data_IF_006495805163
#
_entry.id   IF_006495805163
#
_cell.length_a   1.000
_cell.length_b   1.000
_cell.length_c   1.000
_cell.angle_alpha   90.00
_cell.angle_beta   90.00
_cell.angle_gamma   90.00
#
_symmetry.space_group_name_H-M   'P 1'
#
loop_
_entity.id
_entity.type
_entity.pdbx_description
1 polymer ?
#
# COMPACT_ATOMS: atom_id res chain seq x y z
N UNK A 1 -20.51 3.61 -17.69
CA UNK A 1 -20.64 4.58 -16.97
C UNK A 1 -20.19 4.08 -15.05
N UNK A 2 -18.65 4.70 -14.65
CA UNK A 2 -18.54 4.40 -13.64
C UNK A 2 -19.39 4.30 -12.30
N UNK A 3 -19.47 2.74 -11.92
CA UNK A 3 -20.54 3.37 -11.02
C UNK A 3 -20.08 2.46 -9.26
N UNK A 4 -18.77 2.32 -9.62
CA UNK A 4 -18.28 1.97 -8.69
C UNK A 4 -16.83 2.60 -7.82
N UNK A 5 -16.69 2.92 -6.54
CA UNK A 5 -14.96 3.28 -6.78
C UNK A 5 -14.53 2.42 -5.65
N UNK A 6 -13.19 1.65 -6.09
CA UNK A 6 -12.30 0.54 -5.15
C UNK A 6 -11.26 1.21 -4.60
N UNK A 7 -11.08 0.97 -3.73
CA UNK A 7 -10.07 1.59 -2.81
C UNK A 7 -8.91 0.40 -2.24
N UNK A 8 -7.64 0.65 -2.71
CA UNK A 8 -6.89 -0.51 -2.58
C UNK A 8 -6.04 -0.15 -1.45
N UNK A 9 -5.71 -0.71 -0.09
CA UNK A 9 -4.26 -0.40 0.33
C UNK A 9 -3.62 -1.71 0.07
N UNK A 10 -2.63 -1.90 -0.39
CA UNK A 10 -1.61 -3.34 -0.79
C UNK A 10 -0.08 -3.21 -0.41
N UNK A 11 0.19 -4.27 0.55
CA UNK A 11 1.85 -4.13 1.41
C UNK A 11 1.93 -5.90 1.05
N UNK A 12 3.24 -5.83 2.03
CA UNK A 12 4.14 -7.29 1.88
C UNK A 12 3.47 -8.45 2.60
N UNK A 13 2.12 -7.78 3.15
CA UNK A 13 1.64 -8.82 4.49
C UNK A 13 0.07 -9.27 3.77
N UNK A 14 -0.76 -8.17 2.86
CA UNK A 14 -2.15 -8.53 2.76
C UNK A 14 -2.57 -7.43 2.26
N UNK A 15 -3.90 -7.50 1.48
CA UNK A 15 -4.15 -6.70 1.10
C UNK A 15 -5.59 -6.37 1.39
N UNK A 16 -6.14 -4.62 1.09
CA UNK A 16 -7.18 -4.66 2.07
C UNK A 16 -8.12 -3.77 0.16
N UNK A 17 -9.49 -3.98 0.42
CA UNK A 17 -9.89 -3.52 -0.42
C UNK A 17 -11.25 -3.04 0.12
N UNK A 18 -11.72 -1.45 -0.24
CA UNK A 18 -12.95 -1.15 -0.04
C UNK A 18 -14.17 -0.57 -1.35
N UNK A 19 -15.04 -0.85 -1.15
CA UNK A 19 -15.58 -0.37 -2.70
C UNK A 19 -17.00 0.36 -1.57
N UNK A 20 -17.02 1.17 -2.59
CA UNK A 20 -18.19 2.25 -2.65
C UNK A 20 -18.78 2.80 -3.68
N UNK A 21 -19.81 3.17 -3.50
CA UNK A 21 -20.48 3.54 -4.52
C UNK A 21 -20.36 4.85 -5.08
N UNK A 22 -20.56 5.98 -6.27
CA UNK A 22 -20.53 7.00 -6.76
C UNK A 22 -20.82 8.33 -6.17
N UNK A 23 -21.25 7.90 -4.93
CA UNK A 23 -21.42 9.40 -3.58
C UNK A 23 -20.39 9.12 -2.88
N UNK A 24 -19.86 8.14 -3.19
CA UNK A 24 -18.83 7.66 -1.91
C UNK A 24 -18.78 6.61 0.10
N UNK A 25 -20.36 6.34 -0.68
CA UNK A 25 -20.98 5.64 0.56
C UNK A 25 -20.13 4.18 0.50
N UNK A 26 -19.90 3.46 1.34
CA UNK A 26 -19.01 2.46 1.60
C UNK A 26 -20.14 0.94 1.30
N UNK A 27 -19.95 0.53 0.16
CA UNK A 27 -20.52 -0.58 0.23
C UNK A 27 -20.31 -1.97 0.42
N UNK A 28 -18.71 -2.46 0.57
CA UNK A 28 -18.44 -3.69 0.96
C UNK A 28 -17.05 -3.39 1.34
N UNK A 29 -15.96 -4.53 2.36
CA UNK A 29 -14.85 -4.49 2.10
C UNK A 29 -14.10 -6.10 2.21
N UNK A 30 -13.03 -6.29 1.44
CA UNK A 30 -12.41 -7.60 1.15
C UNK A 30 -11.09 -7.56 1.62
N UNK A 31 -10.79 -8.29 2.23
CA UNK A 31 -8.97 -8.56 2.01
C UNK A 31 -8.56 -10.12 1.27
N UNK A 32 -7.31 -10.22 0.63
CA UNK A 32 -6.69 -11.49 0.58
C UNK A 32 -5.29 -11.27 0.75
N UNK A 33 -4.03 -12.29 -0.18
CA UNK A 33 -2.46 -12.15 0.23
C UNK A 33 -1.98 -11.02 0.23
N UNK A 34 -0.80 -11.00 0.10
CA UNK A 34 0.19 -9.64 -0.36
C UNK A 34 0.41 -8.90 -1.73
N UNK A 35 -0.10 -7.81 -2.25
CA UNK A 35 -0.09 -7.29 -3.19
C UNK A 35 1.17 -6.27 -3.34
N UNK A 36 2.36 -6.49 -2.66
CA UNK A 36 3.28 -5.53 -2.65
C UNK A 36 4.40 -5.76 -4.39
N UNK A 37 4.55 -5.10 -4.98
CA UNK A 37 5.03 -5.17 -6.39
C UNK A 37 6.30 -5.40 -6.38
N UNK A 38 6.89 -5.68 -4.97
CA UNK A 38 8.33 -6.34 -4.73
C UNK A 38 8.16 -8.00 -4.88
N UNK A 39 7.09 -8.55 -4.58
CA UNK A 39 6.84 -9.63 -4.73
C UNK A 39 6.33 -10.64 -6.00
N UNK A 40 6.00 -9.47 -6.82
CA UNK A 40 5.18 -9.64 -8.20
C UNK A 40 3.96 -9.46 -8.51
N UNK A 41 4.32 -9.13 -9.53
CA UNK A 41 2.83 -7.78 -10.25
C UNK A 41 1.87 -8.91 -10.54
N UNK A 42 1.87 -10.32 -11.06
CA UNK A 42 1.43 -10.83 -11.19
C UNK A 42 0.10 -11.39 -10.04
N UNK A 43 0.93 -11.70 -8.69
CA UNK A 43 0.56 -12.27 -7.71
C UNK A 43 -0.78 -11.16 -7.11
N UNK A 44 0.44 -9.38 -7.32
CA UNK A 44 -0.37 -8.41 -6.56
C UNK A 44 -1.77 -8.14 -7.75
N UNK A 45 -1.64 -8.52 -8.65
CA UNK A 45 -3.05 -8.49 -9.48
C UNK A 45 -4.34 -9.37 -9.07
N UNK A 46 -3.85 -10.93 -9.08
CA UNK A 46 -4.52 -11.83 -8.44
C UNK A 46 -4.89 -12.17 -6.98
N UNK A 47 -4.24 -11.02 -5.88
CA UNK A 47 -4.80 -10.57 -4.83
C UNK A 47 -5.82 -9.72 -4.34
N UNK A 48 -5.63 -8.75 -5.52
CA UNK A 48 -6.02 -7.50 -5.33
C UNK A 48 -7.66 -7.93 -5.98
N UNK A 49 -7.79 -8.93 -7.21
CA UNK A 49 -9.06 -9.60 -7.78
C UNK A 49 -9.50 -9.90 -6.76
N UNK A 50 -8.94 -11.03 -5.89
CA UNK A 50 -9.46 -11.75 -4.77
C UNK A 50 -9.93 -11.16 -3.66
N UNK A 51 -9.53 -9.70 -3.17
CA UNK A 51 -9.70 -9.18 -2.24
C UNK A 51 -11.17 -8.77 -2.66
N UNK A 52 -11.56 -7.96 -4.06
CA UNK A 52 -12.71 -7.42 -4.63
C UNK A 52 -14.07 -8.00 -5.06
N UNK A 53 -13.32 -9.17 -5.35
CA UNK A 53 -14.53 -10.72 -5.47
C UNK A 53 -14.95 -11.01 -3.53
N UNK A 54 -14.17 -11.03 -3.10
CA UNK A 54 -14.39 -10.82 -1.47
C UNK A 54 -15.64 -10.38 -1.00
N UNK A 55 -15.12 -9.00 -1.35
CA UNK A 55 -15.77 -7.93 -0.82
C UNK A 55 -17.12 -8.03 -1.57
N UNK A 56 -17.46 -8.25 -3.16
CA UNK A 56 -18.79 -8.19 -3.61
C UNK A 56 -19.55 -9.16 -3.42
N UNK A 57 -19.27 -10.50 -2.80
CA UNK A 57 -19.37 -11.61 -2.53
C UNK A 57 -19.95 -11.64 -1.33
N UNK A 58 -19.05 -11.08 -0.16
CA UNK A 58 -19.95 -10.67 1.41
C UNK A 58 -21.33 -9.63 1.57
N UNK A 59 -21.68 -8.90 0.39
CA UNK A 59 -23.02 -8.46 0.34
C UNK A 59 -23.63 -8.91 -0.71
N UNK A 60 -23.72 -10.08 -1.12
CA UNK A 60 -24.42 -11.02 -2.09
C UNK A 60 -24.68 -10.41 -3.22
N UNK A 61 -23.38 -9.69 -3.36
CA UNK A 61 -23.53 -8.76 -4.96
C UNK A 61 -23.08 -10.21 -6.27
N UNK A 62 -23.03 -9.67 -7.39
CA UNK A 62 -22.42 -10.22 -8.35
C UNK A 62 -21.52 -9.39 -8.65
N UNK A 63 -19.76 -9.69 -9.71
CA UNK A 63 -18.69 -8.78 -9.76
C UNK A 63 -19.25 -7.93 -11.06
N UNK A 64 -19.17 -6.92 -11.41
CA UNK A 64 -19.68 -5.79 -12.25
C UNK A 64 -18.57 -5.97 -13.36
N UNK A 65 -18.75 -5.59 -14.16
CA UNK A 65 -17.80 -5.40 -15.40
C UNK A 65 -16.43 -4.43 -14.89
N UNK A 66 -15.95 -4.83 -14.81
CA UNK A 66 -14.30 -4.03 -14.33
C UNK A 66 -14.50 -2.68 -15.30
N UNK A 67 -15.37 -2.55 -16.61
CA UNK A 67 -15.36 -1.24 -17.24
C UNK A 67 -16.40 -0.07 -16.42
N UNK A 68 -16.99 -0.46 -15.26
CA UNK A 68 -17.54 0.50 -14.21
C UNK A 68 -16.91 0.73 -13.10
N UNK A 69 -16.01 0.31 -13.13
CA UNK A 69 -15.07 0.27 -11.44
C UNK A 69 -14.13 0.97 -11.88
N UNK A 70 -13.38 2.46 -11.19
CA UNK A 70 -12.93 3.38 -11.12
C UNK A 70 -11.55 3.12 -9.59
N UNK A 71 -10.75 2.43 -9.68
CA UNK A 71 -9.93 1.87 -8.54
C UNK A 71 -8.52 2.93 -8.09
N UNK A 72 -8.38 3.30 -7.18
CA UNK A 72 -7.44 3.89 -6.79
C UNK A 72 -6.61 2.84 -5.90
N UNK A 73 -5.21 2.92 -5.57
CA UNK A 73 -4.32 1.90 -5.18
C UNK A 73 -3.26 2.12 -4.49
N UNK A 74 -2.71 1.79 -3.18
CA UNK A 74 -1.75 2.41 -2.80
C UNK A 74 -0.70 1.00 -2.46
N UNK A 75 0.08 0.93 -3.27
CA UNK A 75 0.91 -0.51 -3.20
C UNK A 75 1.91 -0.13 -2.71
N UNK A 76 2.70 -0.86 -2.04
CA UNK A 76 4.34 -1.43 -1.69
C UNK A 76 5.11 -1.28 -2.55
N UNK A 77 6.09 -0.59 -3.41
CA UNK A 77 7.07 -1.21 -4.22
C UNK A 77 6.71 -0.44 -5.56
N UNK A 78 6.03 0.50 -5.54
CA UNK A 78 5.77 1.36 -7.08
C UNK A 78 6.68 2.17 -7.48
N UNK A 79 7.71 2.11 -5.83
CA UNK A 79 9.46 3.47 -6.32
C UNK A 79 10.18 2.86 -7.78
N UNK A 80 9.91 1.10 -8.03
CA UNK A 80 10.47 0.59 -9.09
C UNK A 80 9.51 0.69 -10.19
N UNK A 81 10.03 1.56 -11.13
CA UNK A 81 8.97 2.29 -12.67
C UNK A 81 8.65 1.01 -13.55
N UNK A 82 9.97 -0.13 -13.77
CA UNK A 82 9.32 -1.01 -14.82
C UNK A 82 8.28 -1.91 -14.17
N UNK A 83 8.17 -2.11 -12.58
CA UNK A 83 7.15 -2.62 -11.97
C UNK A 83 5.72 -1.76 -11.93
N UNK A 84 5.55 -1.00 -11.42
CA UNK A 84 4.54 0.14 -11.82
C UNK A 84 4.14 0.02 -13.29
N UNK A 85 4.63 0.22 -14.30
CA UNK A 85 4.24 0.44 -15.82
C UNK A 85 3.59 -1.19 -15.99
N UNK A 86 4.56 -2.01 -15.91
CA UNK A 86 4.04 -3.38 -15.83
C UNK A 86 2.26 -3.62 -15.29
N UNK A 87 2.49 -3.57 -14.21
CA UNK A 87 0.82 -2.70 -13.18
C UNK A 87 0.07 -2.18 -13.57
N UNK A 88 0.42 -1.69 -14.42
CA UNK A 88 -1.17 -0.34 -15.51
C UNK A 88 -0.71 -1.15 -16.25
N UNK A 89 0.01 -1.97 -17.29
CA UNK A 89 -0.48 -2.22 -18.53
C UNK A 89 -0.72 -3.80 -18.64
N UNK A 90 -1.24 -4.29 -17.78
CA UNK A 90 -1.99 -5.40 -17.00
C UNK A 90 -3.17 -5.30 -16.37
N UNK A 91 -3.59 -4.14 -16.17
CA UNK A 91 -5.14 -3.61 -16.23
C UNK A 91 -5.82 -4.41 -16.48
N UNK A 92 -6.76 -5.64 -15.69
CA UNK A 92 -8.03 -6.37 -16.49
C UNK A 92 -9.25 -5.54 -16.93
N UNK A 93 -9.06 -4.33 -17.14
CA UNK A 93 -10.30 -3.28 -17.97
C UNK A 93 -10.79 -2.41 -17.27
N UNK A 94 -10.24 -2.13 -15.78
CA UNK A 94 -10.67 -1.15 -15.25
C UNK A 94 -11.26 0.51 -15.78
N UNK A 95 -12.15 1.22 -16.20
CA UNK A 95 -12.00 2.36 -16.26
C UNK A 95 -11.44 3.40 -16.39
N UNK A 96 -10.57 2.97 -14.82
CA UNK A 96 -9.75 3.96 -14.47
C UNK A 96 -8.93 3.39 -12.93
N UNK A 97 -7.29 3.80 -13.60
CA UNK A 97 -6.39 3.08 -12.28
C UNK A 97 -5.95 4.81 -12.03
N UNK A 98 -5.66 4.88 -10.54
CA UNK A 98 -5.04 6.28 -10.17
C UNK A 98 -3.84 4.91 -8.87
N UNK A 99 -2.78 5.50 -9.52
CA UNK A 99 -1.70 3.98 -8.58
C UNK A 99 -0.58 5.31 -8.07
N UNK A 100 -0.08 4.94 -5.89
CA UNK A 100 0.37 5.55 -5.70
C UNK A 100 1.06 4.81 -4.68
N UNK A 101 1.87 5.22 -3.74
CA UNK A 101 2.50 4.53 -2.73
C UNK A 101 1.42 4.06 -1.66
N UNK A 102 1.32 3.75 -0.77
CA UNK A 102 0.99 2.87 0.52
C UNK A 102 0.88 3.72 0.93
N UNK A 103 2.18 4.51 1.46
CA UNK A 103 2.43 5.96 2.21
C UNK A 103 1.84 7.15 2.29
N UNK A 104 1.91 7.49 0.75
CA UNK A 104 1.01 8.69 0.28
C UNK A 104 -0.26 8.56 0.46
N UNK A 105 -1.21 6.99 -0.06
CA UNK A 105 -2.60 6.76 0.25
C UNK A 105 -2.82 7.23 1.77
N UNK A 106 -2.09 6.68 2.30
CA UNK A 106 -2.01 6.67 4.25
C UNK A 106 -2.10 8.16 4.62
N UNK A 107 -1.28 8.94 3.92
CA UNK A 107 -1.29 10.39 4.48
C UNK A 107 -2.33 11.26 3.90
N UNK A 108 -3.00 10.62 2.41
CA UNK A 108 -4.54 11.31 1.90
C UNK A 108 -5.84 10.65 3.04
N UNK A 109 -5.58 9.52 3.38
CA UNK A 109 -6.66 8.99 4.15
C UNK A 109 -6.41 9.85 5.74
N UNK A 110 -5.21 9.53 6.18
CA UNK A 110 -5.00 10.56 7.69
C UNK A 110 -5.52 12.38 7.94
N UNK A 111 -5.43 12.84 6.28
CA UNK A 111 -5.74 14.01 6.44
C UNK A 111 -7.11 14.61 5.54
N UNK A 112 -7.80 13.20 4.97
CA UNK A 112 -8.99 13.65 3.94
C UNK A 112 -8.62 14.08 2.98
N UNK A 113 -7.21 13.96 2.29
CA UNK A 113 -7.01 14.64 0.48
C UNK A 113 -6.44 16.13 1.15
N UNK A 114 -6.07 16.75 2.22
CA UNK A 114 -5.42 18.08 2.47
C UNK A 114 -4.57 18.17 2.66
N UNK A 115 -4.04 19.37 2.79
CA UNK A 115 -2.27 18.96 3.18
C UNK A 115 -1.97 18.74 4.22
N UNK A 116 -0.62 18.21 4.83
CA UNK A 116 -0.57 17.34 6.12
C UNK A 116 0.73 16.44 6.05
N UNK A 117 1.04 15.68 7.25
CA UNK A 117 2.44 15.75 7.40
C UNK A 117 2.12 14.05 7.94
N UNK A 118 2.70 12.85 7.59
CA UNK A 118 2.52 11.76 7.91
C UNK A 118 3.81 11.11 8.12
N UNK A 119 4.25 10.27 9.13
CA UNK A 119 5.41 9.11 9.30
C UNK A 119 4.90 7.65 9.57
N UNK A 120 5.25 6.97 9.07
CA UNK A 120 4.67 5.44 9.17
C UNK A 120 5.95 5.01 9.53
N UNK A 121 5.50 3.94 10.90
CA UNK A 121 6.67 2.81 11.36
C UNK A 121 6.24 1.62 11.55
N UNK A 122 6.14 0.59 10.35
CA UNK A 122 6.39 -0.62 10.83
C UNK A 122 7.17 -1.59 10.31
N UNK A 123 7.05 -2.65 9.69
CA UNK A 123 8.39 -2.91 9.12
C UNK A 123 9.34 -2.25 8.54
N UNK A 124 9.10 -1.35 7.95
CA UNK A 124 10.16 -0.21 7.29
C UNK A 124 9.62 0.80 7.89
N UNK A 125 10.33 2.42 7.44
CA UNK A 125 9.65 3.53 7.87
C UNK A 125 10.16 4.57 6.89
N UNK A 126 8.61 5.41 6.64
CA UNK A 126 8.81 6.46 5.58
C UNK A 126 7.81 7.82 6.46
N UNK A 127 8.37 9.08 5.92
CA UNK A 127 7.86 10.15 6.39
C UNK A 127 7.55 10.48 4.96
N UNK A 128 6.18 10.92 4.41
CA UNK A 128 5.16 11.81 3.39
C UNK A 128 4.52 13.47 4.13
N UNK A 129 5.42 14.15 3.21
CA UNK A 129 4.35 15.40 3.14
C UNK A 129 2.95 16.22 1.82
N UNK A 130 2.70 16.91 2.36
CA UNK A 130 1.64 16.74 1.39
C UNK A 130 1.46 18.86 1.70
N UNK A 131 2.29 19.38 0.78
CA UNK A 131 1.79 20.90 1.27
C UNK A 131 0.53 21.39 0.33
N UNK A 132 0.05 22.64 1.11
CA UNK A 132 -1.14 23.56 0.61
C UNK A 132 -0.84 23.90 -1.04
N UNK A 133 0.71 23.82 -1.47
CA UNK A 133 0.30 24.35 -2.64
C UNK A 133 0.71 23.26 -3.65
N UNK A 134 0.24 22.08 -3.17
CA UNK A 134 0.13 20.60 -3.92
C UNK A 134 1.35 19.93 -4.02
N UNK A 135 2.68 20.72 -3.60
CA UNK A 135 4.19 20.25 -3.65
C UNK A 135 3.59 18.67 -2.82
N UNK A 136 4.56 17.61 -3.03
CA UNK A 136 4.75 16.07 -2.13
C UNK A 136 6.05 16.08 -2.04
N UNK A 137 6.49 15.67 -0.61
CA UNK A 137 7.70 15.56 -0.11
C UNK A 137 7.60 14.21 0.51
N UNK A 138 8.99 13.04 -0.08
CA UNK A 138 9.19 12.10 0.89
C UNK A 138 10.09 11.87 1.63
N UNK A 139 10.56 11.56 3.13
CA UNK A 139 11.55 11.66 3.58
C UNK A 139 11.46 9.66 3.98
N UNK A 140 13.20 9.39 4.03
CA UNK A 140 13.12 7.94 4.27
C UNK A 140 12.70 7.24 2.88
N UNK A 141 12.23 5.53 3.81
CA UNK A 141 11.74 4.60 3.20
C UNK A 141 12.87 4.23 2.10
N UNK A 142 13.74 4.45 2.34
CA UNK A 142 14.82 3.65 1.34
C UNK A 142 14.83 1.89 1.57
N UNK A 143 14.59 1.73 2.94
CA UNK A 143 14.91 0.24 2.83
C UNK A 143 15.76 -0.29 3.84
N UNK A 144 15.22 -1.46 3.97
CA UNK A 144 16.68 -2.41 4.97
C UNK A 144 17.98 -2.50 4.01
N UNK A 145 18.86 -2.85 4.24
CA UNK A 145 19.49 -2.34 5.59
C UNK A 145 19.90 -1.18 6.04
N UNK A 146 19.91 -0.06 5.08
CA UNK A 146 20.60 0.86 5.14
C UNK A 146 19.59 1.90 5.94
N UNK A 147 18.33 2.06 5.15
CA UNK A 147 17.30 3.53 5.83
C UNK A 147 16.22 2.34 6.61
N UNK A 148 15.22 2.94 6.77
CA UNK A 148 14.15 2.55 7.90
C UNK A 148 14.36 2.54 8.90
N UNK A 149 14.86 4.00 9.22
CA UNK A 149 15.23 4.28 10.88
C UNK A 149 14.05 4.13 11.69
N UNK A 150 14.50 3.30 13.14
CA UNK A 150 12.84 3.67 14.27
C UNK A 150 11.81 2.33 13.78
N UNK A 151 12.35 1.47 12.30
CA UNK A 151 11.45 0.70 11.89
C UNK A 151 11.68 -0.81 12.96
N UNK A 152 10.96 -1.75 12.47
CA UNK A 152 11.02 -3.28 13.13
C UNK A 152 12.13 -4.09 12.64
N UNK A 153 12.68 -3.56 11.41
CA UNK A 153 13.61 -4.07 10.24
C UNK A 153 15.32 -3.73 11.55
N UNK A 154 14.95 -2.52 11.32
CA UNK A 154 15.93 -1.60 12.20
C UNK A 154 16.15 -1.75 13.89
N UNK A 155 15.15 -2.19 13.99
CA UNK A 155 15.57 -2.59 15.81
C UNK A 155 15.72 -3.69 15.74
N UNK A 156 15.62 -4.61 15.26
CA UNK A 156 15.70 -6.27 15.08
C UNK A 156 17.28 -6.08 14.55
N UNK A 157 18.05 -5.19 13.97
CA UNK A 157 19.51 -5.64 13.19
C UNK A 157 20.09 -4.66 14.63
N UNK A 158 19.70 -3.65 14.85
CA UNK A 158 20.04 -3.20 16.39
C UNK A 158 20.61 -3.97 17.39
N UNK A 159 19.37 -5.13 17.55
CA UNK A 159 19.20 -5.78 19.05
C UNK A 159 19.84 -6.77 18.64
N UNK A 160 20.01 -7.73 17.18
CA UNK A 160 21.32 -8.73 17.07
C UNK A 160 22.58 -8.33 16.48
N UNK A 161 23.21 -7.08 16.29
CA UNK A 161 24.51 -6.39 17.01
C UNK A 161 25.07 -6.50 18.15
N UNK A 162 23.65 -5.65 18.97
CA UNK A 162 24.25 -5.81 20.46
C UNK A 162 24.31 -7.10 21.39
N UNK A 163 23.55 -7.90 20.78
CA UNK A 163 23.22 -9.38 21.31
C UNK A 163 25.13 -10.24 21.12
N UNK A 164 25.37 -9.82 19.65
CA UNK A 164 26.63 -10.28 19.06
C UNK A 164 27.54 -9.77 20.18
N UNK A 165 27.64 -8.34 19.92
CA UNK A 165 28.98 -7.35 21.17
C UNK A 165 28.75 -7.78 22.30
N UNK A 166 27.49 -8.69 23.01
CA UNK A 166 27.57 -9.08 23.86
C UNK A 166 27.76 -10.61 24.55
N UNK A 167 27.73 -10.92 23.44
CA UNK A 167 28.40 -12.54 23.71
C UNK A 167 29.68 -12.73 23.23
N UNK A 168 30.29 -11.12 22.50
CA UNK A 168 31.76 -11.07 22.87
C UNK A 168 32.37 -10.70 23.49
N UNK A 169 31.72 -9.74 24.55
CA UNK A 169 32.14 -9.47 26.19
C UNK A 169 32.52 -7.31 25.62
N UNK A 170 32.06 -7.59 24.22
CA UNK A 170 31.95 -5.79 24.23
C UNK A 170 30.98 -4.83 24.76
N UNK A 171 29.57 -5.56 24.83
CA UNK A 171 28.40 -4.73 25.66
C UNK A 171 28.28 -5.59 26.80
N UNK A 172 27.32 -4.44 27.54
CA UNK A 172 26.44 -5.31 28.68
C UNK A 172 25.58 -5.99 28.02
N UNK A 173 25.31 -7.67 28.91
CA UNK A 173 23.80 -7.94 28.58
C UNK A 173 22.75 -7.55 29.33
#
# INVERSE_FOLDING_TARGET
MIAYLIGVDGGGTGTRVRIADRSGTLLAQGSAGPSALGQGVEAAWEHILSAIQAAFHSVGQSIPGWSECAMGAGLSGISNLPRRDRFLVMNPGFARIALESDAYTALLAAHGGRPGAMVASGTGSVGEVLYANGVRKQVGGWGFPVGDEGSGAWLGLRAMAHAQAALDGRAST
#
